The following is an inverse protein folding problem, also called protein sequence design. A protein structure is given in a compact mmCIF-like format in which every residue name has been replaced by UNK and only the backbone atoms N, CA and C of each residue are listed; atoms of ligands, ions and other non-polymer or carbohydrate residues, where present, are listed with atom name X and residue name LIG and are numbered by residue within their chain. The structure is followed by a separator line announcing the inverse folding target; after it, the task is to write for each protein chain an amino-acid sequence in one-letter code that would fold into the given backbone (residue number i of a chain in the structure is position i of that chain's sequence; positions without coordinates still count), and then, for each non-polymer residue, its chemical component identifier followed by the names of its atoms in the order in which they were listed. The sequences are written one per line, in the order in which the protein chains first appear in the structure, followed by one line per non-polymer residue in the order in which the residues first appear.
data_IF_645910460197
#
_entry.id   IF_645910460197
#
_cell.length_a   1.000
_cell.length_b   1.000
_cell.length_c   1.000
_cell.angle_alpha   90.00
_cell.angle_beta   90.00
_cell.angle_gamma   90.00
#
_symmetry.space_group_name_H-M   'P 1'
#
loop_
_entity.id
_entity.type
_entity.pdbx_description
1 polymer ?
#
# COMPACT_ATOMS: atom_id res chain seq x y z
N UNK A 1 -31.02 61.30 -21.97
CA UNK A 1 -29.66 60.87 -21.23
C UNK A 1 -30.26 58.85 -20.92
N UNK A 2 -30.05 58.40 -21.09
CA UNK A 2 -30.36 56.80 -21.00
C UNK A 2 -29.21 56.40 -20.27
N UNK A 3 -29.30 56.00 -18.99
CA UNK A 3 -28.10 55.24 -18.46
C UNK A 3 -28.71 53.64 -18.20
N UNK A 4 -27.37 52.83 -19.46
CA UNK A 4 -27.40 51.88 -19.25
C UNK A 4 -26.56 50.91 -18.54
N UNK A 5 -27.15 50.16 -17.31
CA UNK A 5 -27.01 50.01 -16.01
C UNK A 5 -26.12 48.64 -17.05
N UNK A 6 -24.94 48.10 -16.29
CA UNK A 6 -24.36 46.78 -17.19
C UNK A 6 -25.00 45.38 -16.39
N UNK A 7 -25.59 44.73 -16.96
CA UNK A 7 -26.17 43.29 -16.56
C UNK A 7 -24.62 42.35 -16.27
N UNK A 8 -24.37 42.26 -15.00
CA UNK A 8 -23.26 41.88 -14.93
C UNK A 8 -23.33 41.36 -13.31
N UNK A 9 -24.75 40.84 -12.71
CA UNK A 9 -24.76 40.62 -11.78
C UNK A 9 -25.37 39.06 -11.79
N UNK A 10 -25.41 38.65 -12.35
CA UNK A 10 -26.28 37.35 -12.37
C UNK A 10 -25.59 36.06 -12.40
N UNK A 11 -24.15 36.02 -12.65
CA UNK A 11 -23.49 34.66 -12.64
C UNK A 11 -22.99 34.38 -10.97
N UNK A 12 -24.09 34.06 -10.39
CA UNK A 12 -24.05 33.45 -9.01
C UNK A 12 -22.88 32.22 -8.68
N UNK A 13 -22.00 32.30 -8.71
CA UNK A 13 -20.73 30.88 -8.71
C UNK A 13 -21.58 30.51 -7.58
N UNK A 14 -22.16 29.26 -8.13
CA UNK A 14 -22.61 28.00 -7.26
C UNK A 14 -20.62 27.55 -6.86
N UNK A 15 -20.91 27.98 -5.62
CA UNK A 15 -19.41 27.42 -5.11
C UNK A 15 -19.77 25.89 -4.37
N UNK A 16 -19.27 25.25 -5.58
CA UNK A 16 -19.26 24.08 -5.21
C UNK A 16 -18.09 23.46 -4.04
N UNK A 17 -18.66 23.61 -2.72
CA UNK A 17 -18.12 23.38 -1.85
C UNK A 17 -17.05 22.14 -2.11
N UNK A 18 -16.16 22.21 -2.83
CA UNK A 18 -14.78 21.46 -2.51
C UNK A 18 -14.43 20.95 -1.61
N UNK A 19 -15.30 19.95 -0.66
CA UNK A 19 -14.29 19.73 0.70
C UNK A 19 -13.59 19.21 0.15
N UNK A 20 -12.29 20.05 1.15
CA UNK A 20 -11.17 19.52 1.35
C UNK A 20 -10.72 17.41 0.96
N UNK A 21 -10.50 17.84 -0.44
CA UNK A 21 -9.65 16.41 -0.22
C UNK A 21 -8.96 15.95 0.74
N UNK A 22 -9.12 15.00 1.12
CA UNK A 22 -8.11 14.35 2.44
C UNK A 22 -7.34 13.89 1.73
N UNK A 23 -6.29 14.45 2.10
CA UNK A 23 -4.75 14.25 1.53
C UNK A 23 -4.87 12.28 1.95
N UNK A 24 -4.17 12.17 0.53
CA UNK A 24 -5.06 10.64 0.10
C UNK A 24 -4.11 9.86 1.65
N UNK A 25 -4.98 8.79 2.07
CA UNK A 25 -4.68 7.88 3.27
C UNK A 25 -3.67 6.53 2.58
N UNK A 26 -2.53 6.52 3.52
CA UNK A 26 -1.61 5.79 3.21
C UNK A 26 -1.20 4.51 3.90
N UNK A 27 -1.17 3.46 3.44
CA UNK A 27 -1.07 2.47 4.29
C UNK A 27 0.45 2.36 4.56
N UNK A 28 1.11 1.91 5.07
CA UNK A 28 2.48 1.52 5.42
C UNK A 28 2.78 0.20 6.32
N UNK A 29 3.62 -0.88 5.28
CA UNK A 29 3.88 -1.70 5.72
C UNK A 29 5.31 -1.77 5.76
N UNK A 30 5.77 -2.36 7.02
CA UNK A 30 7.22 -2.13 7.73
C UNK A 30 7.83 -3.59 7.62
N UNK A 31 8.82 -4.37 6.95
CA UNK A 31 9.29 -5.07 7.37
C UNK A 31 10.92 -5.23 7.66
N UNK A 32 11.58 -6.01 7.80
CA UNK A 32 13.30 -5.92 7.92
C UNK A 32 13.74 -4.90 6.97
N UNK A 33 13.78 -5.72 6.06
CA UNK A 33 14.47 -5.17 4.57
C UNK A 33 13.69 -3.62 4.06
N UNK A 34 12.43 -3.52 4.11
CA UNK A 34 11.56 -2.77 3.34
C UNK A 34 10.58 -1.98 4.38
N UNK A 35 10.33 -0.91 3.91
CA UNK A 35 9.41 0.01 4.35
C UNK A 35 8.24 -0.14 2.52
N UNK A 36 7.22 -0.31 2.79
CA UNK A 36 6.25 -0.18 1.57
C UNK A 36 5.04 1.00 2.46
N UNK A 37 4.87 1.81 0.97
CA UNK A 37 3.62 2.80 1.36
C UNK A 37 2.56 2.53 0.18
N UNK A 38 1.49 2.77 0.57
CA UNK A 38 0.52 2.01 -0.55
C UNK A 38 -0.24 3.73 -0.39
N UNK A 39 -0.87 3.84 -1.16
CA UNK A 39 -1.86 5.76 -1.74
C UNK A 39 -3.11 4.71 -1.99
N UNK A 40 -4.00 4.84 -1.00
CA UNK A 40 -5.58 4.62 -1.03
C UNK A 40 -6.33 5.07 -2.14
N UNK A 41 -5.92 6.07 -2.96
CA UNK A 41 -6.70 6.89 -3.59
C UNK A 41 -6.33 6.24 -5.23
N UNK A 42 -4.90 6.61 -5.83
CA UNK A 42 -4.71 6.25 -6.77
C UNK A 42 -4.50 4.28 -6.26
N UNK A 43 -4.13 3.71 -5.47
CA UNK A 43 -3.59 2.96 -5.29
C UNK A 43 -1.77 2.39 -5.74
N UNK A 44 -1.26 3.56 -5.75
CA UNK A 44 0.02 3.37 -6.14
C UNK A 44 1.16 3.14 -4.82
N UNK A 45 1.84 2.13 -5.54
CA UNK A 45 2.84 1.24 -4.20
C UNK A 45 4.15 1.83 -4.52
N UNK A 46 4.59 2.33 -3.14
CA UNK A 46 6.25 2.46 -3.54
C UNK A 46 6.86 2.11 -2.34
N UNK A 47 8.15 1.73 -2.17
CA UNK A 47 9.16 1.57 -1.32
C UNK A 47 10.56 2.24 -0.93
N UNK A 48 11.05 2.11 0.86
CA UNK A 48 11.90 2.77 0.94
C UNK A 48 13.24 1.03 1.44
N UNK A 49 13.97 1.23 1.12
CA UNK A 49 15.17 0.31 1.15
C UNK A 49 15.62 0.25 2.67
N UNK A 50 15.36 -0.76 3.71
CA UNK A 50 15.83 -0.02 4.82
C UNK A 50 17.57 -1.01 5.33
N UNK A 51 17.80 -1.62 4.82
CA UNK A 51 18.94 -2.88 4.65
C UNK A 51 19.48 -3.39 3.39
N UNK A 52 20.37 -3.86 3.46
CA UNK A 52 21.49 -3.89 2.12
C UNK A 52 22.10 -3.12 1.14
N UNK A 53 22.68 -3.46 -0.15
CA UNK A 53 23.13 -3.05 -0.76
C UNK A 53 22.66 -1.42 -1.31
N UNK A 54 21.59 -1.38 -0.97
CA UNK A 54 20.07 -0.52 -1.89
C UNK A 54 19.90 0.01 -0.71
N UNK A 55 20.58 0.55 0.49
CA UNK A 55 20.03 0.70 1.65
C UNK A 55 19.65 2.15 1.35
N UNK A 56 18.39 3.10 1.75
CA UNK A 56 18.48 4.10 1.63
C UNK A 56 17.12 4.82 0.28
N UNK A 57 17.67 3.84 -0.67
CA UNK A 57 17.21 4.04 -2.02
C UNK A 57 15.07 3.30 -1.94
N UNK A 58 14.99 4.12 -3.01
CA UNK A 58 13.73 3.87 -3.54
C UNK A 58 13.11 2.94 -4.15
N UNK A 59 12.09 2.02 -4.37
CA UNK A 59 12.14 0.60 -4.81
C UNK A 59 11.67 1.13 -6.59
N UNK A 60 10.87 2.73 -6.75
CA UNK A 60 10.94 3.15 -7.99
C UNK A 60 11.94 3.91 -9.03
N UNK A 61 13.13 3.82 -8.02
CA UNK A 61 14.48 4.05 -8.45
C UNK A 61 15.45 2.87 -9.21
N UNK A 62 15.10 1.85 -8.43
CA UNK A 62 15.88 0.92 -8.92
C UNK A 62 15.49 -0.20 -10.27
N UNK A 63 16.42 -0.46 -11.05
CA UNK A 63 16.57 -1.22 -12.22
C UNK A 63 15.50 -2.94 -11.58
N UNK A 64 14.77 -3.34 -12.74
CA UNK A 64 14.67 -4.74 -12.43
C UNK A 64 15.78 -5.39 -12.25
N UNK A 65 17.10 -5.60 -12.36
CA UNK A 65 18.29 -6.04 -12.27
C UNK A 65 18.29 -6.05 -10.68
N UNK A 66 18.75 -4.56 -10.31
CA UNK A 66 18.72 -4.48 -9.09
C UNK A 66 17.42 -4.88 -8.00
N UNK A 67 16.60 -4.95 -8.75
CA UNK A 67 15.17 -5.61 -7.57
C UNK A 67 15.18 -7.14 -7.42
N UNK A 68 15.91 -7.79 -7.96
CA UNK A 68 15.64 -9.06 -8.41
C UNK A 68 16.80 -9.61 -7.18
N UNK A 69 18.24 -9.15 -7.36
CA UNK A 69 19.47 -8.84 -6.23
C UNK A 69 18.73 -8.17 -5.12
N UNK A 70 18.15 -7.58 -4.75
CA UNK A 70 17.40 -7.25 -3.75
C UNK A 70 16.41 -8.77 -3.04
N UNK A 71 16.04 -8.93 -4.35
CA UNK A 71 14.91 -10.09 -3.64
C UNK A 71 15.76 -11.14 -3.12
N UNK A 72 17.00 -11.10 -3.84
CA UNK A 72 17.79 -12.66 -3.14
C UNK A 72 18.84 -12.33 -1.82
N UNK A 73 18.71 -10.62 -1.86
CA UNK A 73 19.23 -10.43 -0.31
C UNK A 73 17.99 -10.73 0.68
N UNK A 74 17.04 -10.12 0.24
CA UNK A 74 15.43 -10.81 1.39
C UNK A 74 15.18 -11.82 1.66
N UNK A 75 16.52 -12.89 1.08
CA UNK A 75 15.81 -14.44 1.54
C UNK A 75 15.96 -14.85 2.81
N UNK A 76 16.48 -13.84 3.54
CA UNK A 76 16.61 -14.61 5.36
C UNK A 76 15.39 -14.02 6.02
N UNK A 77 14.62 -12.85 5.11
CA UNK A 77 13.81 -12.19 5.81
C UNK A 77 12.48 -12.35 4.71
N UNK A 78 11.39 -13.65 4.92
CA UNK A 78 10.56 -13.71 3.86
C UNK A 78 9.02 -12.93 4.04
N UNK A 79 8.88 -11.69 5.01
CA UNK A 79 7.93 -10.94 4.69
C UNK A 79 8.71 -9.70 4.22
N UNK A 80 9.71 -9.29 4.25
CA UNK A 80 10.40 -8.44 3.34
C UNK A 80 10.50 -8.91 1.99
N UNK A 81 10.68 -10.28 1.37
CA UNK A 81 10.93 -11.19 0.44
C UNK A 81 9.10 -10.75 -0.45
N UNK A 82 8.11 -11.32 0.39
CA UNK A 82 6.54 -11.49 -0.27
C UNK A 82 6.33 -9.82 -0.70
N UNK A 83 6.45 -9.03 0.28
CA UNK A 83 6.72 -7.49 -0.48
C UNK A 83 7.08 -6.73 -1.15
N UNK A 84 8.25 -7.22 -1.12
CA UNK A 84 9.11 -7.09 -2.53
C UNK A 84 8.75 -7.54 -3.98
N UNK A 85 8.36 -8.99 -3.96
CA UNK A 85 7.58 -9.80 -5.08
C UNK A 85 6.23 -9.22 -5.61
N UNK A 86 5.76 -8.37 -4.21
CA UNK A 86 4.17 -8.29 -4.64
C UNK A 86 4.21 -6.78 -5.00
N UNK A 87 5.27 -6.17 -5.13
CA UNK A 87 5.83 -4.61 -5.92
C UNK A 87 6.41 -5.07 -7.36
N UNK A 88 7.26 -6.09 -7.18
CA UNK A 88 7.56 -6.42 -8.92
C UNK A 88 7.04 -6.79 -9.26
N UNK A 89 6.09 -7.92 -9.08
CA UNK A 89 4.96 -8.50 -9.64
C UNK A 89 3.54 -6.99 -10.39
N UNK A 90 3.60 -6.01 -9.53
CA UNK A 90 2.77 -5.04 -9.70
C UNK A 90 3.58 -4.01 -11.11
N UNK A 91 4.61 -3.74 -10.76
CA UNK A 91 5.48 -3.38 -11.68
C UNK A 91 6.31 -3.58 -13.01
N UNK A 92 6.30 -4.89 -12.80
CA UNK A 92 7.04 -5.80 -13.88
C UNK A 92 6.12 -7.30 -13.94
N UNK A 93 4.84 -7.45 -14.97
CA UNK A 93 4.35 -8.10 -14.63
C UNK A 93 4.96 -9.49 -15.27
N UNK A 94 5.90 -9.30 -16.37
CA UNK A 94 6.98 -10.56 -16.81
C UNK A 94 7.68 -10.88 -16.05
N UNK A 95 8.37 -10.22 -15.18
CA UNK A 95 9.48 -10.24 -13.95
C UNK A 95 9.84 -11.79 -14.07
N UNK A 96 8.92 -12.66 -13.87
CA UNK A 96 9.18 -14.21 -13.54
C UNK A 96 9.93 -14.94 -14.53
N UNK A 97 9.93 -14.40 -16.12
CA UNK A 97 10.33 -14.71 -17.48
C UNK A 97 11.98 -14.58 -17.06
N UNK A 98 12.39 -13.09 -16.46
CA UNK A 98 13.63 -13.26 -16.20
C UNK A 98 14.19 -13.72 -15.05
N UNK A 99 13.38 -14.08 -14.12
CA UNK A 99 13.65 -14.50 -13.05
C UNK A 99 14.38 -16.25 -13.06
N UNK A 100 14.47 -16.74 -14.15
CA UNK A 100 14.16 -17.75 -14.36
C UNK A 100 15.54 -18.82 -14.45
N UNK A 101 15.99 -17.60 -14.97
CA UNK A 101 17.69 -17.81 -14.80
C UNK A 101 18.37 -18.05 -13.24
N UNK A 102 17.75 -18.04 -12.23
CA UNK A 102 18.25 -17.91 -10.83
C UNK A 102 17.02 -18.95 -10.16
N UNK A 103 17.75 -20.06 -10.09
CA UNK A 103 16.61 -21.28 -9.58
C UNK A 103 16.60 -20.87 -8.41
N UNK A 104 15.52 -20.60 -7.97
CA UNK A 104 15.16 -21.01 -6.62
C UNK A 104 13.07 -20.94 -6.87
N UNK A 105 12.53 -22.39 -7.15
CA UNK A 105 11.46 -23.16 -6.91
C UNK A 105 11.58 -22.84 -5.24
N UNK A 106 10.86 -21.90 -4.50
CA UNK A 106 10.71 -22.19 -3.20
C UNK A 106 9.17 -22.62 -3.23
N UNK A 107 8.51 -23.52 -2.75
CA UNK A 107 7.38 -24.07 -2.62
C UNK A 107 6.66 -23.12 -1.21
N UNK A 108 5.98 -22.42 -1.61
CA UNK A 108 5.08 -21.96 -0.49
C UNK A 108 4.72 -21.87 0.73
N UNK A 109 5.89 -22.42 1.50
CA UNK A 109 5.66 -22.96 2.85
C UNK A 109 4.92 -21.22 3.76
N UNK A 110 3.64 -21.34 3.99
CA UNK A 110 3.03 -20.69 4.48
C UNK A 110 3.34 -20.35 5.93
N UNK A 111 4.10 -19.97 6.47
CA UNK A 111 3.89 -19.52 7.65
C UNK A 111 4.42 -17.94 7.50
N UNK A 112 3.20 -17.29 7.82
CA UNK A 112 2.91 -16.40 8.16
C UNK A 112 3.25 -15.95 10.06
N UNK A 113 4.84 -15.43 9.55
CA UNK A 113 5.08 -14.74 10.98
C UNK A 113 4.32 -13.92 11.18
N UNK A 114 3.74 -14.38 12.36
CA UNK A 114 2.47 -13.66 13.53
C UNK A 114 4.08 -12.76 14.29
N UNK A 115 4.12 -11.65 13.40
CA UNK A 115 4.58 -10.29 13.66
C UNK A 115 3.54 -9.69 14.65
N UNK A 116 4.13 -9.96 16.02
CA UNK A 116 3.32 -9.61 16.94
C UNK A 116 2.02 -8.16 16.43
N UNK A 117 1.11 -8.71 16.14
CA UNK A 117 0.21 -7.24 15.64
C UNK A 117 -0.40 -6.69 16.55
N UNK A 118 0.05 -5.29 16.78
CA UNK A 118 -0.46 -4.61 17.94
C UNK A 118 -1.33 -3.15 17.06
N UNK A 119 -1.71 -2.73 17.86
CA UNK A 119 -2.93 -1.08 17.59
C UNK A 119 -1.88 -0.54 16.55
N UNK A 120 -0.72 0.01 17.08
CA UNK A 120 -0.35 0.65 16.48
C UNK A 120 0.13 0.40 14.79
N UNK A 121 0.66 -0.65 15.11
CA UNK A 121 0.69 -1.62 13.60
C UNK A 121 -0.28 -1.85 12.46
N UNK A 122 -1.40 -2.32 13.04
CA UNK A 122 -2.18 -2.74 12.58
C UNK A 122 -3.26 -1.07 12.19
N UNK A 123 -3.19 -0.20 12.80
CA UNK A 123 -3.62 1.34 12.77
C UNK A 123 -2.60 1.51 11.26
N UNK A 124 -1.69 1.66 11.29
CA UNK A 124 -0.30 1.82 9.96
C UNK A 124 -0.89 1.08 8.66
N UNK A 125 -0.95 -0.41 9.11
CA UNK A 125 -1.49 -0.89 7.90
C UNK A 125 -2.86 -0.60 7.21
N UNK A 126 -3.67 -0.06 8.07
CA UNK A 126 -5.37 0.52 7.41
C UNK A 126 -4.86 2.10 7.35
N UNK A 127 -3.78 2.74 7.30
CA UNK A 127 -3.36 3.80 6.97
C UNK A 127 -4.25 4.79 8.15
N UNK A 128 -4.68 4.55 9.24
CA UNK A 128 -5.69 5.24 10.33
C UNK A 128 -5.01 6.05 11.00
N UNK A 129 -5.06 7.04 11.39
CA UNK A 129 -4.70 8.23 12.28
C UNK A 129 -5.05 7.88 13.34
N UNK A 130 -6.27 7.59 13.37
CA UNK A 130 -6.84 7.88 14.84
C UNK A 130 -8.15 6.35 14.39
N UNK A 131 -8.09 5.55 15.87
CA UNK A 131 -9.33 4.35 15.97
C UNK A 131 -10.68 5.03 16.40
N UNK A 132 -11.71 5.09 15.72
CA UNK A 132 -12.50 6.06 16.26
C UNK A 132 -14.07 4.89 16.19
N UNK A 133 -13.77 4.58 15.27
CA UNK A 133 -14.97 3.09 14.93
C UNK A 133 -15.03 1.95 13.79
N UNK A 134 -15.87 1.71 14.49
CA UNK A 134 -15.60 0.04 13.27
C UNK A 134 -16.55 0.07 11.62
N UNK A 135 -17.04 1.37 11.53
CA UNK A 135 -17.12 1.88 10.29
C UNK A 135 -15.64 2.35 9.90
N UNK A 136 -14.84 3.28 10.11
CA UNK A 136 -13.97 3.79 9.57
C UNK A 136 -12.86 2.46 9.22
N UNK A 137 -12.83 1.23 10.19
CA UNK A 137 -11.98 0.42 10.01
C UNK A 137 -12.11 -0.25 8.83
N UNK A 138 -13.56 -1.00 8.98
CA UNK A 138 -14.36 -1.72 7.63
C UNK A 138 -13.99 -0.70 6.44
N UNK A 139 -14.09 0.18 6.38
CA UNK A 139 -14.40 1.49 5.24
C UNK A 139 -12.88 1.59 4.65
N UNK A 140 -11.68 1.62 5.54
CA UNK A 140 -10.53 1.37 5.04
C UNK A 140 -9.87 -0.03 4.57
N UNK A 141 -9.94 -1.10 4.92
CA UNK A 141 -9.96 -2.15 4.93
C UNK A 141 -10.64 -2.39 3.49
N UNK A 142 -11.93 -2.06 3.05
CA UNK A 142 -12.49 -1.91 1.75
C UNK A 142 -12.16 -1.50 0.85
N UNK A 143 -11.26 0.15 1.06
CA UNK A 143 -10.35 0.79 -0.06
C UNK A 143 -9.27 -0.10 -0.25
N UNK A 144 -8.68 -0.65 0.58
CA UNK A 144 -7.15 -1.31 0.24
C UNK A 144 -7.51 -3.01 -0.47
N UNK A 145 -8.31 -3.46 -0.05
CA UNK A 145 -8.71 -5.15 -0.50
C UNK A 145 -9.25 -4.69 -2.22
N UNK A 146 -9.99 -3.69 -2.53
CA UNK A 146 -10.49 -3.40 -3.84
C UNK A 146 -9.20 -2.95 -5.04
N UNK A 147 -7.98 -2.37 -4.25
CA UNK A 147 -6.71 -2.20 -5.10
C UNK A 147 -5.79 -3.59 -4.70
N UNK A 148 -5.87 -4.65 -3.69
CA UNK A 148 -4.60 -5.13 -3.61
C UNK A 148 -5.51 -6.79 -3.46
N UNK A 149 -6.88 -7.30 -3.77
CA UNK A 149 -7.32 -8.16 -3.71
C UNK A 149 -6.54 -9.17 -4.48
N UNK A 150 -5.83 -10.50 -4.14
CA UNK A 150 -5.34 -11.43 -5.03
C UNK A 150 -5.97 -11.82 -6.40
N UNK A 151 -7.23 -11.74 -6.60
CA UNK A 151 -8.45 -12.14 -7.74
C UNK A 151 -7.86 -10.83 -9.14
N UNK A 152 -7.29 -9.86 -8.41
CA UNK A 152 -7.19 -8.80 -9.59
C UNK A 152 -5.73 -8.30 -9.63
N UNK A 153 -4.79 -9.15 -9.43
CA UNK A 153 -3.72 -9.04 -9.81
C UNK A 153 -2.91 -8.68 -8.21
N UNK A 154 -3.49 -8.64 -7.20
CA UNK A 154 -3.00 -8.16 -6.02
C UNK A 154 -2.23 -10.13 -5.05
N UNK A 155 -1.37 -9.33 -4.10
CA UNK A 155 -0.48 -9.86 -3.39
C UNK A 155 -1.57 -10.46 -2.26
N UNK A 156 -1.53 -11.83 -2.07
CA UNK A 156 -2.21 -12.78 -0.74
C UNK A 156 -1.50 -12.56 0.43
N UNK A 157 -0.43 -12.15 0.17
CA UNK A 157 0.54 -11.58 1.73
C UNK A 157 -0.24 -10.54 2.04
N UNK A 158 -0.01 -9.37 1.69
CA UNK A 158 -0.45 -8.41 1.70
C UNK A 158 -2.39 -7.62 2.05
N UNK A 159 -2.65 -9.05 1.47
CA UNK A 159 -4.39 -8.99 1.74
C UNK A 159 -4.42 -9.94 2.77
N UNK A 160 -3.59 -10.87 3.40
CA UNK A 160 -3.70 -11.41 4.68
C UNK A 160 -3.11 -10.14 6.20
N UNK A 161 -2.36 -9.80 5.58
CA UNK A 161 -1.47 -8.62 6.61
C UNK A 161 -2.76 -7.46 6.84
N UNK A 162 -3.69 -7.27 5.91
CA UNK A 162 -4.85 -6.30 5.97
C UNK A 162 -6.11 -6.96 6.27
N UNK A 163 -6.35 -8.31 6.08
CA UNK A 163 -7.01 -8.91 6.60
C UNK A 163 -6.99 -8.71 8.75
N UNK A 164 -5.58 -9.17 8.85
CA UNK A 164 -5.22 -9.21 10.27
C UNK A 164 -5.30 -7.99 11.26
N UNK A 165 -5.16 -7.19 10.81
CA UNK A 165 -5.12 -5.58 10.85
C UNK A 165 -6.28 -5.30 11.02
N UNK A 166 -7.51 -5.66 10.28
CA UNK A 166 -9.05 -5.17 10.46
C UNK A 166 -9.76 -6.34 11.85
N UNK A 167 -9.36 -7.23 11.57
CA UNK A 167 -9.59 -8.69 12.69
C UNK A 167 -9.02 -8.01 14.46
N UNK A 168 -7.86 -7.19 13.97
CA UNK A 168 -7.44 -7.03 15.09
C UNK A 168 -8.23 -5.68 15.94
N UNK A 169 -8.05 -4.87 15.29
CA UNK A 169 -8.55 -3.39 15.53
C UNK A 169 -10.28 -3.31 15.49
N UNK A 170 -11.21 -4.62 15.35
CA UNK A 170 -12.65 -4.64 15.27
C UNK A 170 -12.71 -5.39 16.88
N UNK A 171 -11.75 -6.43 17.41
CA UNK A 171 -11.60 -6.78 18.36
C UNK A 171 -11.56 -5.97 19.40
N UNK A 172 -10.25 -4.46 19.34
CA UNK A 172 -10.29 -3.85 20.53
C UNK A 172 -11.59 -2.83 20.57
N UNK A 173 -12.14 -2.54 19.86
CA UNK A 173 -13.81 -2.28 19.53
C UNK A 173 -15.01 -2.94 19.83
N UNK A 174 -14.81 -3.91 20.71
CA UNK A 174 -15.67 -4.68 21.50
C UNK A 174 -15.91 -4.69 22.51
#
# INVERSE_FOLDING_TARGET
LLRLLPMWQLFRSRTVSARPKQQGQTSTIRTEYLEMELEHDSGDMDGKVLKGAYSDSLLSSLSLEQLLKLHIECVVDNDSRQVLEAYIERQHADWREHAEHTDTHSEHSQTVDESIMNRSLAMEILGLVELTSKEEVTKAHRQLMQKLHPDRGGSDYLAKKINAAKDYLLDELQ
#
